data_IF_803015775752
#
_entry.id   IF_803015775752
#
_cell.length_a   1.000
_cell.length_b   1.000
_cell.length_c   1.000
_cell.angle_alpha   90.00
_cell.angle_beta   90.00
_cell.angle_gamma   90.00
#
_symmetry.space_group_name_H-M   'P 1'
#
loop_
_entity.id
_entity.type
_entity.pdbx_description
1 polymer ?
#
# COMPACT_ATOMS: atom_id res chain seq x y z
N UNK A 1 -17.67 3.80 9.94
CA UNK A 1 -16.58 3.84 11.22
C UNK A 1 -15.19 3.42 10.98
N UNK A 2 -14.65 2.44 10.80
CA UNK A 2 -13.15 2.20 9.53
C UNK A 2 -12.88 3.27 8.86
N UNK A 3 -13.25 4.07 8.40
CA UNK A 3 -12.43 5.22 7.73
C UNK A 3 -12.03 5.90 8.62
N UNK A 4 -13.11 6.63 9.79
CA UNK A 4 -12.69 7.66 10.51
C UNK A 4 -11.61 6.94 11.39
N UNK A 5 -12.21 5.61 11.95
CA UNK A 5 -10.59 5.52 13.02
C UNK A 5 -9.06 5.51 12.08
N UNK A 6 -9.33 4.98 10.66
CA UNK A 6 -8.36 5.21 10.08
C UNK A 6 -7.45 6.27 9.35
N UNK A 7 -8.93 7.32 9.71
CA UNK A 7 -8.13 8.80 9.67
C UNK A 7 -7.69 9.74 10.84
N UNK A 8 -7.82 9.35 12.02
CA UNK A 8 -7.74 9.37 13.01
C UNK A 8 -6.25 10.18 13.61
N UNK A 9 -5.98 10.89 14.25
CA UNK A 9 -4.69 11.37 14.57
C UNK A 9 -3.57 11.67 15.77
N UNK A 10 -4.90 11.16 16.66
CA UNK A 10 -4.74 10.58 17.86
C UNK A 10 -3.55 9.35 17.69
N UNK A 11 -2.15 9.75 19.02
CA UNK A 11 -0.94 9.24 18.55
C UNK A 11 -1.05 7.60 18.78
N UNK A 12 -1.99 7.58 20.00
CA UNK A 12 -1.71 5.84 20.40
C UNK A 12 -2.27 5.25 19.24
N UNK A 13 -3.33 5.84 18.81
CA UNK A 13 -4.48 5.36 17.91
C UNK A 13 -3.65 4.81 16.45
N UNK A 14 -3.09 5.81 15.99
CA UNK A 14 -2.36 5.83 14.53
C UNK A 14 -1.54 4.58 15.13
N UNK A 15 -0.19 5.15 15.85
CA UNK A 15 0.66 3.83 15.94
C UNK A 15 0.14 2.81 16.29
N UNK A 16 -0.44 2.43 17.24
CA UNK A 16 -1.08 1.11 17.17
C UNK A 16 -1.65 0.31 16.04
N UNK A 17 -2.55 0.72 15.15
CA UNK A 17 -3.00 0.48 13.97
C UNK A 17 -1.90 0.41 12.68
N UNK A 18 -0.76 0.92 12.54
CA UNK A 18 0.05 0.92 11.54
C UNK A 18 1.37 -0.07 12.28
N UNK A 19 1.56 -0.12 13.40
CA UNK A 19 2.26 -1.15 14.09
C UNK A 19 2.21 -2.45 13.82
N UNK A 20 0.55 -2.50 14.15
CA UNK A 20 0.09 -3.88 14.11
C UNK A 20 -0.12 -4.54 12.63
N UNK A 21 -1.12 -3.28 11.79
CA UNK A 21 -0.39 -3.85 10.48
C UNK A 21 0.94 -4.19 10.06
N UNK A 22 1.60 -3.51 10.16
CA UNK A 22 2.92 -3.45 9.86
C UNK A 22 3.75 -5.23 9.77
N UNK A 23 3.89 -5.48 11.21
CA UNK A 23 3.61 -7.01 11.87
C UNK A 23 2.66 -7.82 11.38
N UNK A 24 1.73 -7.73 11.03
CA UNK A 24 1.01 -8.76 10.25
C UNK A 24 1.11 -8.85 8.92
N UNK A 25 1.59 -7.59 8.05
CA UNK A 25 1.74 -7.96 6.35
C UNK A 25 2.89 -7.63 6.06
N UNK A 26 4.11 -7.87 7.34
CA UNK A 26 5.31 -7.95 6.75
C UNK A 26 5.98 -6.97 6.27
N UNK A 27 5.45 -5.55 6.55
CA UNK A 27 5.78 -4.27 5.87
C UNK A 27 7.66 -4.26 5.51
N UNK A 28 7.72 -4.18 4.32
CA UNK A 28 9.40 -3.74 3.57
C UNK A 28 9.29 -2.41 4.59
N UNK A 29 9.70 -1.69 5.38
CA UNK A 29 9.79 -0.34 6.09
C UNK A 29 11.30 0.08 4.80
N UNK A 30 12.04 -0.19 4.42
CA UNK A 30 12.97 -0.12 3.60
C UNK A 30 13.00 0.69 2.48
N UNK A 31 11.96 0.19 1.75
CA UNK A 31 11.13 0.48 0.36
C UNK A 31 10.39 2.07 0.78
N UNK A 32 9.72 2.59 2.05
CA UNK A 32 9.06 3.30 2.43
C UNK A 32 9.92 4.76 2.51
N UNK A 33 9.62 5.83 2.22
CA UNK A 33 9.86 7.34 2.36
C UNK A 33 10.16 7.46 3.44
N UNK A 34 9.40 7.42 4.38
CA UNK A 34 9.18 7.20 5.83
C UNK A 34 8.61 6.40 6.25
N UNK A 35 10.12 5.90 7.02
CA UNK A 35 10.17 4.40 7.97
C UNK A 35 10.06 4.00 9.05
N UNK A 36 9.51 4.93 9.61
CA UNK A 36 8.97 4.98 11.27
C UNK A 36 7.51 5.45 11.17
N UNK A 37 6.83 4.52 12.12
CA UNK A 37 5.17 4.69 12.05
C UNK A 37 4.99 6.49 12.65
N UNK A 38 5.69 6.52 13.06
CA UNK A 38 5.57 8.03 13.93
C UNK A 38 5.75 9.26 13.18
N UNK A 39 6.14 9.18 11.88
CA UNK A 39 6.24 9.98 11.10
C UNK A 39 5.14 9.87 9.97
N UNK A 40 3.82 9.37 10.83
CA UNK A 40 3.01 9.54 9.60
C UNK A 40 1.24 10.28 10.83
N UNK A 41 0.85 10.65 10.03
CA UNK A 41 -0.38 11.52 10.45
C UNK A 41 -1.49 10.59 11.13
N UNK A 42 -1.98 9.45 10.04
CA UNK A 42 -3.07 8.62 10.47
C UNK A 42 -2.90 7.44 9.40
N UNK A 43 -3.58 6.51 10.02
CA UNK A 43 -3.33 5.27 9.14
C UNK A 43 -3.42 5.67 7.81
N UNK A 44 -4.54 6.31 7.18
CA UNK A 44 -4.45 6.40 6.12
C UNK A 44 -3.22 7.13 5.07
N UNK A 45 -2.27 7.88 5.72
CA UNK A 45 -1.44 8.41 5.80
C UNK A 45 -0.32 7.03 5.05
N UNK A 46 -0.32 6.83 6.23
CA UNK A 46 1.17 5.31 5.87
C UNK A 46 -0.16 3.91 5.12
N UNK A 47 -0.58 4.35 4.76
CA UNK A 47 -1.77 3.34 4.04
C UNK A 47 -1.34 3.35 2.39
N UNK A 48 -0.84 4.65 2.16
CA UNK A 48 -0.63 5.60 0.76
C UNK A 48 0.49 5.51 0.72
N UNK A 49 1.65 5.48 1.96
CA UNK A 49 3.20 5.63 1.77
C UNK A 49 3.60 5.95 0.71
N UNK A 50 4.49 6.81 0.48
CA UNK A 50 5.61 7.03 -0.76
C UNK A 50 6.40 5.67 -0.88
N UNK A 51 6.74 5.94 -1.60
CA UNK A 51 8.02 4.49 -1.70
C UNK A 51 9.54 5.34 -1.90
N UNK A 52 10.52 4.89 -1.21
CA UNK A 52 11.73 5.38 -1.54
C UNK A 52 11.70 5.25 -3.18
N UNK A 53 12.75 7.00 -3.58
CA UNK A 53 13.32 7.25 -5.09
C UNK A 53 13.89 5.61 -5.60
N UNK A 54 13.78 5.47 -6.79
CA UNK A 54 14.44 4.15 -7.16
C UNK A 54 14.00 3.20 -7.30
N UNK A 55 13.05 3.13 -5.87
CA UNK A 55 12.32 0.74 -6.01
C UNK A 55 11.90 0.36 -6.76
N UNK A 56 11.23 1.26 -7.78
CA UNK A 56 10.42 1.14 -8.83
C UNK A 56 10.79 1.64 -10.25
N UNK A 57 11.89 1.19 -10.56
CA UNK A 57 12.14 1.90 -11.85
C UNK A 57 11.08 1.02 -13.18
N UNK A 58 10.58 2.32 -14.38
CA UNK A 58 9.73 1.66 -15.24
C UNK A 58 10.34 1.70 -16.40
N UNK A 59 10.21 0.73 -17.04
CA UNK A 59 10.85 0.21 -18.28
C UNK A 59 10.16 -0.09 -19.40
N UNK A 60 10.59 -0.69 -20.40
CA UNK A 60 9.57 -0.88 -21.63
C UNK A 60 8.51 -0.40 -22.34
N UNK A 61 7.58 -1.14 -22.98
CA UNK A 61 6.91 -0.52 -23.74
C UNK A 61 5.21 -0.55 -22.89
N UNK A 62 5.39 -1.78 -21.73
CA UNK A 62 3.92 -2.44 -21.07
C UNK A 62 4.87 -2.67 -19.57
N UNK A 63 4.08 -2.10 -18.44
CA UNK A 63 5.26 -2.42 -17.11
C UNK A 63 3.71 -2.04 -16.52
N UNK A 64 3.94 -3.76 -15.50
CA UNK A 64 3.05 -3.63 -13.96
C UNK A 64 2.09 -2.24 -13.39
N UNK A 65 1.09 -1.62 -13.46
CA UNK A 65 0.72 -0.55 -13.18
C UNK A 65 0.69 -0.54 -11.25
N UNK A 66 0.82 -1.76 -10.51
CA UNK A 66 0.93 -1.52 -9.01
C UNK A 66 1.55 -2.86 -8.93
N UNK A 67 2.27 -2.93 -7.45
CA UNK A 67 2.79 -3.82 -6.74
C UNK A 67 1.59 -4.69 -6.46
N UNK A 68 2.15 -6.05 -6.48
CA UNK A 68 0.99 -7.30 -6.33
C UNK A 68 0.99 -8.53 -6.85
N UNK A 69 0.18 -9.67 -6.84
CA UNK A 69 0.27 -10.33 -7.68
C UNK A 69 -1.26 -10.23 -8.73
N UNK A 70 -0.96 -11.28 -9.89
CA UNK A 70 -2.17 -11.25 -11.14
C UNK A 70 -3.27 -12.49 -10.52
N UNK A 71 -4.45 -11.78 -10.65
CA UNK A 71 -5.25 -12.72 -9.89
C UNK A 71 -5.36 -13.41 -10.74
N UNK A 72 -6.06 -13.36 -12.37
CA UNK A 72 -6.26 -14.12 -13.46
C UNK A 72 -5.63 -12.94 -14.87
N UNK A 73 -5.65 -13.31 -15.66
CA UNK A 73 -5.33 -13.37 -17.18
C UNK A 73 -5.59 -13.69 -18.08
N UNK A 74 -5.72 -13.67 -19.32
CA UNK A 74 -6.48 -14.03 -20.69
C UNK A 74 -7.18 -13.27 -21.93
N UNK A 75 -7.19 -14.10 -22.76
CA UNK A 75 -7.80 -13.25 -23.88
C UNK A 75 -9.04 -13.29 -23.43
N UNK A 76 -10.22 -12.16 -23.95
CA UNK A 76 -11.61 -11.74 -23.80
C UNK A 76 -12.40 -11.74 -24.93
N UNK A 77 -13.63 -12.25 -24.73
CA UNK A 77 -14.72 -12.20 -25.98
C UNK A 77 -14.86 -11.40 -25.57
N UNK A 78 -16.52 -10.66 -26.57
CA UNK A 78 -17.11 -10.04 -26.04
C UNK A 78 -18.27 -9.97 -25.50
N UNK A 79 -18.49 -9.47 -24.16
CA UNK A 79 -19.49 -10.24 -23.07
C UNK A 79 -18.74 -10.92 -22.26
N UNK A 80 -17.34 -11.20 -22.22
CA UNK A 80 -17.06 -12.03 -21.00
C UNK A 80 -16.02 -11.39 -20.10
N UNK A 81 -15.97 -11.34 -18.73
CA UNK A 81 -14.98 -10.86 -17.62
C UNK A 81 -14.01 -12.03 -17.86
N UNK A 82 -12.94 -11.84 -17.54
CA UNK A 82 -12.20 -13.06 -16.41
C UNK A 82 -11.99 -12.37 -14.98
N UNK A 83 -12.12 -12.93 -13.65
CA UNK A 83 -12.03 -12.82 -12.68
C UNK A 83 -10.66 -13.76 -11.73
#
# INVERSE_FOLDING_TARGET
MIGCAAASKKIWLKTFLITTFSKFYEINWLEAARQQPEQYNSFNDFFSRELEPGCRPVSGQLSCPADGVVSASGHLKAGQLIQ
#
